data_IF_216735841677
#
_entry.id   IF_216735841677
#
_cell.length_a   1.000
_cell.length_b   1.000
_cell.length_c   1.000
_cell.angle_alpha   90.00
_cell.angle_beta   90.00
_cell.angle_gamma   90.00
#
_symmetry.space_group_name_H-M   'P 1'
#
loop_
_entity.id
_entity.type
_entity.pdbx_description
1 polymer ?
#
# COMPACT_ATOMS: atom_id res chain seq x y z
N UNK A 1 0.09 -15.81 -70.20
CA UNK A 1 -1.06 -15.23 -68.25
C UNK A 1 0.03 -16.31 -67.24
N UNK A 2 0.86 -15.24 -66.54
CA UNK A 2 1.12 -16.34 -65.86
C UNK A 2 1.09 -15.38 -64.04
N UNK A 3 -0.05 -16.23 -63.19
CA UNK A 3 -0.40 -15.79 -62.41
C UNK A 3 0.79 -15.91 -61.12
N UNK A 4 1.34 -15.33 -60.62
CA UNK A 4 2.30 -15.53 -59.56
C UNK A 4 1.25 -14.98 -58.22
N UNK A 5 1.14 -16.26 -58.22
CA UNK A 5 1.05 -16.27 -56.15
C UNK A 5 1.67 -16.17 -55.78
N UNK A 6 1.62 -15.05 -55.25
CA UNK A 6 2.87 -14.51 -53.92
C UNK A 6 1.87 -15.36 -52.65
N UNK A 7 1.98 -16.03 -51.50
CA UNK A 7 1.88 -16.45 -50.16
C UNK A 7 2.32 -15.71 -49.54
N UNK A 8 1.25 -15.28 -49.08
CA UNK A 8 1.21 -14.28 -47.58
C UNK A 8 1.64 -15.41 -46.73
N UNK A 9 2.96 -15.72 -46.49
CA UNK A 9 3.39 -16.63 -45.23
C UNK A 9 2.64 -15.57 -43.27
N UNK A 10 2.09 -15.83 -42.91
CA UNK A 10 1.56 -15.36 -41.91
C UNK A 10 2.69 -15.84 -40.69
N UNK A 11 3.50 -15.07 -40.50
CA UNK A 11 4.77 -15.69 -39.49
C UNK A 11 4.01 -15.07 -38.37
N UNK A 12 3.32 -16.00 -36.97
CA UNK A 12 2.87 -15.94 -35.86
C UNK A 12 4.09 -15.65 -35.25
N UNK A 13 4.67 -14.68 -34.67
CA UNK A 13 5.92 -13.72 -33.82
C UNK A 13 5.45 -14.32 -32.73
N UNK A 14 6.06 -15.44 -31.74
CA UNK A 14 5.95 -15.58 -30.02
C UNK A 14 6.06 -14.52 -29.12
N UNK A 15 5.12 -13.56 -28.93
CA UNK A 15 5.61 -12.42 -27.79
C UNK A 15 5.99 -13.61 -26.71
N UNK A 16 7.04 -12.71 -26.24
CA UNK A 16 7.95 -13.09 -25.42
C UNK A 16 6.74 -12.20 -24.08
N UNK A 17 6.28 -12.65 -22.93
CA UNK A 17 5.64 -12.24 -21.87
C UNK A 17 7.00 -11.95 -20.97
N UNK A 18 7.06 -10.22 -20.67
CA UNK A 18 7.88 -9.87 -20.03
C UNK A 18 6.90 -9.43 -18.52
N UNK A 19 7.42 -10.05 -17.56
CA UNK A 19 7.10 -10.03 -16.10
C UNK A 19 7.74 -9.19 -15.36
N UNK A 20 7.39 -7.77 -15.45
CA UNK A 20 7.64 -6.68 -14.78
C UNK A 20 7.32 -6.46 -13.23
N UNK A 21 8.22 -6.08 -12.16
CA UNK A 21 7.42 -5.77 -10.86
C UNK A 21 7.09 -4.41 -10.93
N UNK A 22 5.66 -3.75 -11.11
CA UNK A 22 5.53 -2.43 -10.59
C UNK A 22 4.67 -2.40 -9.56
N UNK A 23 5.06 -0.96 -8.99
CA UNK A 23 4.86 -0.11 -7.74
C UNK A 23 3.65 0.81 -8.22
N UNK A 24 2.17 0.59 -7.20
CA UNK A 24 0.81 1.70 -7.14
C UNK A 24 1.43 2.06 -5.45
N UNK A 25 0.68 3.52 -5.66
CA UNK A 25 0.72 3.96 -4.46
C UNK A 25 -0.63 4.00 -3.97
N UNK A 26 -0.44 3.54 -2.47
CA UNK A 26 -1.75 3.89 -1.91
C UNK A 26 -2.12 4.91 -1.19
N UNK A 27 -3.44 5.31 -1.98
CA UNK A 27 -3.88 6.88 -0.97
C UNK A 27 -4.35 6.13 0.44
N UNK A 28 -3.94 7.09 1.64
CA UNK A 28 -4.19 6.99 2.66
C UNK A 28 -4.70 8.65 2.91
N UNK A 29 -6.04 8.74 3.87
CA UNK A 29 -6.25 9.38 4.99
C UNK A 29 -5.55 9.72 5.68
N UNK A 30 -5.37 11.27 6.42
CA UNK A 30 -5.40 11.52 7.68
C UNK A 30 -5.84 10.69 9.13
N UNK A 31 -5.44 10.14 10.05
CA UNK A 31 -6.04 9.88 10.78
C UNK A 31 -7.12 10.70 11.92
N UNK A 32 -8.39 10.41 11.63
CA UNK A 32 -9.12 11.48 13.09
C UNK A 32 -9.11 10.35 14.33
N UNK A 33 -8.26 10.79 15.15
CA UNK A 33 -7.84 11.07 16.85
C UNK A 33 -9.09 11.16 17.97
N UNK A 34 -9.49 10.11 18.26
CA UNK A 34 -10.51 10.33 19.55
C UNK A 34 -9.31 9.83 21.02
N UNK A 35 -9.43 11.12 21.39
CA UNK A 35 -8.76 11.16 22.82
C UNK A 35 -9.12 10.63 23.81
N UNK A 36 -9.14 9.91 25.63
CA UNK A 36 -9.70 9.84 26.32
C UNK A 36 -8.84 9.52 27.29
N UNK A 37 -9.30 10.53 28.07
CA UNK A 37 -8.81 9.84 29.80
C UNK A 37 -9.14 8.59 30.59
N UNK A 38 -8.07 7.87 30.77
CA UNK A 38 -8.22 6.65 31.71
C UNK A 38 -8.51 6.44 33.06
N UNK A 39 -9.56 6.40 33.46
CA UNK A 39 -9.46 6.66 34.98
C UNK A 39 -9.11 4.90 35.66
N UNK A 40 -9.66 4.27 34.88
CA UNK A 40 -8.95 2.61 35.49
C UNK A 40 -8.17 2.05 35.16
N UNK A 41 -7.53 1.49 35.46
CA UNK A 41 -6.39 0.14 34.45
C UNK A 41 -6.99 -0.70 33.37
N UNK A 42 -6.13 -0.29 32.03
CA UNK A 42 -6.98 -0.99 31.00
C UNK A 42 -7.38 -2.56 31.35
N UNK A 43 -8.30 -3.67 30.32
CA UNK A 43 -7.95 -4.67 30.42
C UNK A 43 -7.63 -5.40 29.47
N UNK A 44 -7.52 -6.77 29.44
CA UNK A 44 -7.33 -7.26 28.36
C UNK A 44 -8.60 -7.05 27.53
N UNK A 45 -9.70 -6.47 27.52
CA UNK A 45 -10.93 -6.47 26.12
C UNK A 45 -10.51 -4.73 26.04
N UNK A 46 -10.01 -4.40 26.64
CA UNK A 46 -9.68 -2.87 25.99
C UNK A 46 -9.53 -1.75 27.26
N UNK A 47 -9.40 -0.33 26.70
CA UNK A 47 -9.62 0.61 27.94
C UNK A 47 -11.39 1.07 28.26
N UNK A 48 -11.91 1.75 29.22
CA UNK A 48 -12.81 2.72 29.60
C UNK A 48 -12.36 4.02 29.29
N UNK A 49 -13.01 5.18 29.40
CA UNK A 49 -12.34 6.43 29.20
C UNK A 49 -13.74 7.44 29.07
N UNK A 50 -13.23 8.65 29.62
CA UNK A 50 -13.99 9.48 29.47
C UNK A 50 -13.36 10.31 28.07
N UNK A 51 -14.45 10.96 26.68
CA UNK A 51 -13.61 11.67 25.93
C UNK A 51 -13.23 12.95 26.32
N UNK A 52 -12.08 13.49 25.78
CA UNK A 52 -11.21 14.29 26.16
C UNK A 52 -10.89 15.87 25.06
N UNK A 53 -11.44 14.97 23.89
CA UNK A 53 -11.10 16.09 22.52
C UNK A 53 -10.57 15.27 21.39
N UNK A 54 -10.06 15.82 20.33
CA UNK A 54 -9.90 15.18 19.31
C UNK A 54 -8.57 15.86 18.63
N UNK A 55 -7.97 14.88 17.60
CA UNK A 55 -6.60 15.26 16.93
C UNK A 55 -6.72 15.10 15.99
N UNK A 56 -5.80 15.12 14.62
CA UNK A 56 -5.60 14.61 13.40
C UNK A 56 -3.69 13.63 13.76
N UNK A 57 -3.72 12.67 13.00
CA UNK A 57 -2.41 12.01 12.82
C UNK A 57 -2.19 11.91 11.41
N UNK A 58 -0.86 12.36 10.84
CA UNK A 58 -0.76 11.83 9.10
C UNK A 58 -0.83 10.68 9.10
N UNK A 59 -1.21 9.81 8.37
CA UNK A 59 -1.16 8.55 7.41
C UNK A 59 -0.21 7.35 8.23
N UNK A 60 1.41 8.41 8.27
CA UNK A 60 1.99 7.31 9.10
C UNK A 60 2.55 8.38 9.88
N UNK A 61 2.62 7.79 11.29
CA UNK A 61 3.27 8.94 12.39
C UNK A 61 4.01 8.12 13.53
N UNK A 62 4.64 9.11 14.09
CA UNK A 62 5.21 8.85 15.87
C UNK A 62 4.69 9.78 16.51
N UNK A 63 4.35 9.44 17.99
CA UNK A 63 4.05 10.16 18.80
C UNK A 63 4.63 9.59 20.12
N UNK A 64 5.80 10.62 20.25
CA UNK A 64 6.85 10.63 21.07
C UNK A 64 6.67 11.50 22.87
N UNK A 65 6.08 11.36 23.86
CA UNK A 65 5.65 12.29 24.61
C UNK A 65 6.29 12.07 25.96
N UNK A 66 6.93 11.56 26.11
CA UNK A 66 8.31 10.70 27.27
C UNK A 66 7.11 10.61 28.64
N UNK A 67 7.56 11.03 29.54
CA UNK A 67 7.00 11.40 31.09
C UNK A 67 6.20 12.27 31.48
N UNK A 68 5.86 13.39 31.06
CA UNK A 68 5.68 14.19 31.21
C UNK A 68 3.96 14.49 30.86
N UNK A 69 3.23 13.65 30.41
CA UNK A 69 1.79 13.68 30.01
C UNK A 69 1.54 14.33 28.80
N UNK A 70 0.22 13.33 28.03
CA UNK A 70 -0.15 14.32 26.88
C UNK A 70 -0.98 15.38 26.78
N UNK A 71 -2.01 15.08 28.09
CA UNK A 71 -3.17 16.18 28.66
C UNK A 71 -2.86 16.84 29.95
N UNK A 72 -2.24 17.80 30.24
CA UNK A 72 -1.77 18.52 31.58
C UNK A 72 -1.07 17.55 32.46
N UNK A 73 -0.09 18.87 32.82
CA UNK A 73 1.28 17.60 34.05
C UNK A 73 1.06 17.21 34.85
N UNK A 74 -0.44 16.64 35.60
CA UNK A 74 -0.34 16.30 36.69
C UNK A 74 -1.36 14.96 36.32
N UNK A 75 -1.39 14.65 35.65
CA UNK A 75 -2.30 13.22 34.60
C UNK A 75 -1.05 12.28 34.32
N UNK A 76 -0.47 11.49 34.99
CA UNK A 76 0.49 10.36 34.78
C UNK A 76 0.25 9.65 33.79
N UNK A 77 0.68 10.06 32.67
CA UNK A 77 0.03 9.40 31.51
C UNK A 77 -1.21 8.42 31.12
N UNK A 78 -2.22 8.85 31.13
CA UNK A 78 -3.15 7.29 31.67
C UNK A 78 -4.11 8.33 30.52
N UNK A 79 -4.20 7.47 29.54
CA UNK A 79 -4.58 8.36 28.28
C UNK A 79 -5.02 7.22 27.34
N UNK A 80 -5.57 7.51 26.41
CA UNK A 80 -5.45 6.50 25.18
C UNK A 80 -6.39 7.00 24.05
N UNK A 81 -6.40 6.34 22.89
CA UNK A 81 -7.00 7.35 21.78
C UNK A 81 -7.53 5.96 20.52
N UNK A 82 -8.83 6.11 20.40
CA UNK A 82 -9.36 5.23 19.14
C UNK A 82 -9.08 5.80 17.60
N UNK A 83 -8.09 5.65 17.04
CA UNK A 83 -8.05 6.63 15.83
C UNK A 83 -8.40 5.95 14.68
N UNK A 84 -9.31 6.72 13.34
CA UNK A 84 -9.74 5.72 12.63
C UNK A 84 -9.16 6.68 10.99
N UNK A 85 -8.82 6.22 10.04
CA UNK A 85 -8.26 6.28 9.31
C UNK A 85 -8.83 5.54 7.50
N UNK A 86 -8.48 5.83 6.25
CA UNK A 86 -9.23 5.05 5.22
C UNK A 86 -7.79 5.11 4.46
N UNK A 87 -7.64 3.64 3.74
CA UNK A 87 -7.04 4.01 2.84
C UNK A 87 -7.76 3.28 1.61
N UNK A 88 -6.95 4.01 0.11
CA UNK A 88 -7.37 3.31 -0.84
C UNK A 88 -6.25 1.95 -1.83
N UNK A 89 -6.26 1.16 -1.85
CA UNK A 89 -5.96 -0.07 -2.73
C UNK A 89 -6.14 0.61 -4.11
N UNK A 90 -5.05 0.75 -4.68
CA UNK A 90 -5.18 0.86 -6.35
C UNK A 90 -5.15 -0.45 -7.26
N UNK A 91 -4.54 -1.71 -6.58
CA UNK A 91 -4.72 -3.23 -7.14
C UNK A 91 -4.65 -3.86 -5.97
N UNK A 92 -5.10 -4.97 -6.27
CA UNK A 92 -4.94 -5.91 -4.77
C UNK A 92 -3.60 -6.73 -4.70
N UNK A 93 -3.51 -6.83 -3.61
CA UNK A 93 -1.46 -6.70 -3.10
C UNK A 93 -1.91 -7.27 -1.37
N UNK A 94 -0.57 -7.32 -0.77
CA UNK A 94 -0.25 -7.27 0.25
C UNK A 94 0.18 -5.37 0.72
N UNK A 95 -0.03 -5.43 2.01
CA UNK A 95 0.63 -3.96 2.85
C UNK A 95 1.22 -4.75 4.10
N UNK A 96 1.82 -4.27 4.44
CA UNK A 96 2.84 -4.33 5.78
C UNK A 96 1.90 -3.77 6.61
N UNK A 97 1.88 -3.89 8.00
CA UNK A 97 1.50 -2.39 8.77
C UNK A 97 2.25 -2.57 10.02
N UNK A 98 2.96 -1.95 10.70
CA UNK A 98 3.58 -1.92 11.72
C UNK A 98 3.36 -1.03 13.04
N UNK A 99 3.01 -1.40 14.16
CA UNK A 99 3.10 -0.74 15.19
C UNK A 99 3.63 -1.04 16.41
N UNK A 100 4.39 0.31 17.11
CA UNK A 100 5.27 0.50 18.46
C UNK A 100 4.64 1.27 19.36
N UNK A 101 4.35 0.62 20.76
CA UNK A 101 3.73 1.17 21.52
C UNK A 101 4.56 1.54 23.09
N UNK A 102 4.14 2.12 23.83
CA UNK A 102 4.58 2.14 25.05
C UNK A 102 3.80 0.82 25.89
N UNK A 103 2.82 1.08 25.94
CA UNK A 103 1.70 -0.11 26.60
C UNK A 103 0.71 -0.81 25.40
N UNK A 104 -0.13 -0.61 25.70
CA UNK A 104 -1.09 -1.63 24.46
C UNK A 104 -1.57 -1.04 23.40
N UNK A 105 -1.38 -1.57 22.14
CA UNK A 105 -2.05 -1.01 20.84
C UNK A 105 -2.86 -2.46 20.52
N UNK A 106 -3.96 -1.74 19.70
CA UNK A 106 -4.44 -2.65 18.62
C UNK A 106 -4.75 -2.15 17.12
N UNK A 107 -4.59 -2.70 15.71
CA UNK A 107 -5.01 -2.04 14.84
C UNK A 107 -6.27 -3.22 14.49
N UNK A 108 -7.30 -2.97 13.72
CA UNK A 108 -8.19 -3.26 13.29
C UNK A 108 -8.26 -2.91 11.75
N UNK A 109 -8.33 -4.13 10.44
CA UNK A 109 -8.67 -3.25 9.28
C UNK A 109 -10.17 -4.00 9.12
N UNK A 110 -10.91 -3.04 8.38
CA UNK A 110 -12.47 -3.72 7.90
C UNK A 110 -13.24 -4.53 9.42
N UNK A 111 -12.66 -3.78 10.51
CA UNK A 111 -13.17 -4.88 11.86
C UNK A 111 -12.67 -6.05 11.82
N UNK A 112 -11.59 -6.18 11.53
CA UNK A 112 -10.81 -7.47 11.58
C UNK A 112 -9.95 -7.01 12.37
N UNK A 113 -9.25 -7.61 13.54
CA UNK A 113 -8.33 -7.68 14.16
C UNK A 113 -6.89 -8.19 14.45
N UNK A 114 -6.20 -7.49 13.51
CA UNK A 114 -4.54 -8.03 12.47
C UNK A 114 -3.33 -7.78 13.29
N UNK A 115 -3.27 -6.59 14.38
CA UNK A 115 -2.17 -6.79 15.43
C UNK A 115 -2.86 -6.64 16.78
N UNK A 116 -2.13 -7.42 17.53
CA UNK A 116 -2.60 -6.74 18.56
C UNK A 116 -1.57 -7.11 19.69
N UNK A 117 -0.85 -5.76 19.93
CA UNK A 117 0.09 -5.95 21.33
C UNK A 117 -0.48 -5.03 22.44
N UNK A 118 -1.60 -5.76 23.19
CA UNK A 118 -2.24 -5.07 24.16
C UNK A 118 -1.96 -5.94 25.33
N UNK A 119 -0.61 -5.23 25.66
CA UNK A 119 -0.02 -5.64 26.96
C UNK A 119 -1.10 -5.02 28.26
N UNK A 120 -1.25 -5.68 29.22
CA UNK A 120 -2.01 -4.89 30.58
C UNK A 120 -1.42 -4.87 31.74
N UNK A 121 0.56 -5.78 31.91
CA UNK A 121 1.21 -5.26 32.66
C UNK A 121 2.35 -4.48 33.01
N UNK A 122 1.62 -3.39 33.09
CA UNK A 122 2.45 -1.91 32.72
C UNK A 122 3.94 -2.19 34.13
N UNK A 123 3.59 -2.48 35.28
CA UNK A 123 4.96 -2.87 35.83
C UNK A 123 6.17 -2.94 34.84
N UNK A 124 5.89 -3.87 34.45
CA UNK A 124 7.14 -4.53 33.54
C UNK A 124 7.83 -3.43 32.22
N UNK A 125 7.07 -1.99 32.07
CA UNK A 125 7.66 -0.99 31.19
C UNK A 125 8.58 -1.62 29.92
N UNK A 126 7.98 -2.10 29.28
CA UNK A 126 8.70 -2.70 27.92
C UNK A 126 7.57 -1.90 26.99
N UNK A 127 8.59 -1.32 25.78
CA UNK A 127 7.99 -0.86 24.38
C UNK A 127 7.67 -2.26 23.51
N UNK A 128 5.98 -2.25 23.89
CA UNK A 128 5.82 -3.45 22.65
C UNK A 128 5.59 -3.08 20.91
N UNK A 129 6.05 -4.47 19.89
CA UNK A 129 5.60 -3.98 18.99
C UNK A 129 5.20 -5.09 18.06
N UNK A 130 4.84 -4.95 17.24
CA UNK A 130 3.89 -5.58 16.03
C UNK A 130 4.00 -5.65 14.72
N UNK A 131 3.77 -6.53 13.64
CA UNK A 131 3.69 -6.30 12.64
C UNK A 131 2.53 -7.28 12.02
N UNK A 132 1.96 -6.96 10.92
CA UNK A 132 1.04 -7.62 10.41
C UNK A 132 1.11 -7.57 8.62
N UNK A 133 1.50 -8.01 8.10
CA UNK A 133 1.12 -8.57 5.99
C UNK A 133 -0.05 -8.91 5.56
N UNK A 134 -1.14 -7.94 5.41
CA UNK A 134 -2.52 -8.37 4.76
C UNK A 134 -2.54 -8.26 3.72
N UNK A 135 -3.43 -9.20 2.91
CA UNK A 135 -4.26 -9.27 1.61
C UNK A 135 -4.92 -8.35 1.17
N UNK A 136 -4.79 -6.74 0.83
CA UNK A 136 -5.87 -6.38 0.69
C UNK A 136 -6.58 -6.40 -1.03
N UNK A 137 -8.46 -6.20 -1.14
CA UNK A 137 -8.31 -6.04 -2.26
C UNK A 137 -8.15 -4.55 -3.41
N UNK A 138 -8.55 -4.92 -4.20
CA UNK A 138 -8.53 -3.27 -4.79
C UNK A 138 -9.89 -2.64 -4.14
N UNK A 139 -9.58 -1.02 -4.16
CA UNK A 139 -10.93 -0.27 -3.31
C UNK A 139 -10.36 -0.08 -1.93
N UNK A 140 -12.11 0.93 -1.10
CA UNK A 140 -11.41 1.17 0.01
C UNK A 140 -11.57 0.68 1.33
N UNK A 141 -10.79 0.48 2.40
CA UNK A 141 -10.16 -0.11 3.77
C UNK A 141 -10.31 0.64 4.76
N UNK A 142 -10.93 0.12 5.69
CA UNK A 142 -11.04 1.50 6.95
C UNK A 142 -9.64 0.47 7.87
N UNK A 143 -8.73 1.78 8.60
CA UNK A 143 -8.70 1.09 9.79
C UNK A 143 -9.02 1.67 10.85
N UNK A 144 -8.92 0.96 11.91
CA UNK A 144 -9.41 1.61 13.04
C UNK A 144 -8.02 1.34 14.24
N UNK A 145 -7.19 2.10 15.00
CA UNK A 145 -6.13 1.59 15.78
C UNK A 145 -6.28 1.79 17.46
N UNK A 146 -6.75 1.39 18.61
CA UNK A 146 -6.46 1.23 20.01
C UNK A 146 -5.24 1.63 20.28
N UNK A 147 -5.22 2.47 20.92
CA UNK A 147 -3.50 2.96 21.69
C UNK A 147 -4.02 3.16 23.32
N UNK A 148 -3.28 2.91 23.93
CA UNK A 148 -2.83 3.42 25.35
C UNK A 148 -1.63 3.90 26.34
N UNK A 149 -1.83 4.60 27.24
CA UNK A 149 -0.45 4.61 28.01
C UNK A 149 -1.38 4.98 29.81
N UNK A 150 -0.47 3.94 30.07
CA UNK A 150 -1.20 3.64 31.64
C UNK A 150 0.38 4.50 32.67
N UNK A 151 0.57 4.83 32.63
CA UNK A 151 1.58 5.67 33.48
C UNK A 151 3.02 5.34 32.44
N UNK A 152 3.76 6.04 32.93
CA UNK A 152 5.45 5.77 31.92
C UNK A 152 5.34 6.40 30.78
N UNK A 153 6.52 5.94 30.45
CA UNK A 153 6.91 6.61 28.57
C UNK A 153 5.56 6.59 27.62
N UNK A 154 5.24 7.60 27.88
CA UNK A 154 4.09 7.77 26.56
C UNK A 154 4.57 7.39 25.06
N UNK A 155 4.53 6.70 24.32
CA UNK A 155 4.83 6.66 22.85
C UNK A 155 3.87 5.71 22.34
N UNK A 156 3.84 6.00 20.92
CA UNK A 156 3.18 5.06 19.83
C UNK A 156 3.89 5.51 18.93
N UNK A 157 4.30 4.78 17.73
CA UNK A 157 4.46 4.44 16.36
C UNK A 157 3.87 3.69 15.44
N UNK A 158 2.78 4.52 14.15
CA UNK A 158 2.20 3.72 12.76
C UNK A 158 3.49 3.60 11.92
N UNK A 159 3.02 2.45 11.34
CA UNK A 159 3.57 2.68 9.54
C UNK A 159 3.26 1.93 8.80
N UNK A 160 2.95 1.57 7.89
CA UNK A 160 2.41 0.75 6.32
C UNK A 160 3.36 1.07 5.38
N UNK A 161 3.52 0.02 4.36
CA UNK A 161 3.51 0.46 2.79
C UNK A 161 2.71 1.70 2.71
N UNK A 162 3.46 2.48 1.75
CA UNK A 162 2.71 3.27 0.95
C UNK A 162 2.42 3.08 -0.57
N UNK A 163 3.56 2.07 -0.94
CA UNK A 163 2.73 1.14 -2.23
C UNK A 163 3.01 -0.23 -2.30
N UNK A 164 2.16 -0.80 -3.31
CA UNK A 164 1.76 -2.27 -2.94
C UNK A 164 2.78 -2.64 -4.35
N UNK A 165 3.64 -3.93 -4.59
CA UNK A 165 4.43 -4.07 -5.67
C UNK A 165 3.55 -5.64 -6.44
N UNK A 166 2.99 -5.43 -7.61
CA UNK A 166 2.59 -6.23 -8.19
C UNK A 166 3.07 -6.82 -9.48
N UNK A 167 3.08 -8.00 -10.02
CA UNK A 167 4.00 -8.81 -11.19
C UNK A 167 2.53 -8.30 -12.12
N UNK A 168 3.12 -7.70 -13.04
CA UNK A 168 2.05 -7.66 -14.27
C UNK A 168 3.22 -7.99 -15.48
N UNK A 169 1.98 -8.75 -16.39
CA UNK A 169 2.56 -9.37 -17.56
C UNK A 169 2.61 -8.44 -18.65
N UNK A 170 3.78 -7.37 -19.37
CA UNK A 170 3.47 -6.37 -20.09
C UNK A 170 3.78 -7.08 -21.58
N UNK A 171 3.20 -7.14 -22.52
CA UNK A 171 3.69 -7.32 -24.16
C UNK A 171 4.46 -6.53 -24.59
N UNK A 172 5.63 -7.40 -24.81
CA UNK A 172 6.58 -6.13 -25.75
C UNK A 172 6.27 -5.15 -26.65
N UNK A 173 6.14 -3.62 -26.74
CA UNK A 173 6.08 -2.99 -28.04
C UNK A 173 6.28 -3.63 -29.36
N UNK A 174 5.40 -4.07 -30.18
CA UNK A 174 6.06 -4.23 -31.57
C UNK A 174 6.85 -3.55 -32.59
N UNK A 175 7.96 -2.92 -31.99
CA UNK A 175 8.61 -1.57 -32.66
C UNK A 175 8.95 -2.78 -34.17
N UNK A 176 9.07 -4.14 -34.29
CA UNK A 176 9.15 -5.09 -35.44
C UNK A 176 8.78 -4.42 -36.96
N UNK A 177 6.72 -4.96 -36.90
CA UNK A 177 6.28 -5.22 -37.97
C UNK A 177 6.51 -3.73 -38.74
N UNK A 178 6.39 -2.85 -38.29
CA UNK A 178 5.72 -1.19 -39.19
C UNK A 178 7.44 -0.85 -40.50
N UNK A 179 8.29 -1.77 -39.71
CA UNK A 179 9.54 -1.44 -40.75
C UNK A 179 9.63 -2.08 -41.61
N UNK A 180 9.70 -3.61 -41.57
CA UNK A 180 9.41 -4.79 -42.38
C UNK A 180 8.27 -4.93 -43.29
N UNK A 181 7.32 -4.29 -43.13
CA UNK A 181 6.36 -4.34 -44.13
C UNK A 181 6.66 -3.02 -45.05
N UNK A 182 7.40 -1.96 -44.52
CA UNK A 182 7.60 -1.09 -45.80
C UNK A 182 8.93 -1.56 -46.66
N UNK A 183 9.55 -2.15 -45.99
CA UNK A 183 11.11 -2.19 -46.65
C UNK A 183 10.80 -3.32 -47.72
N UNK A 184 9.37 -4.03 -47.64
CA UNK A 184 9.24 -5.12 -48.83
C UNK A 184 8.48 -4.67 -50.02
N UNK A 185 7.42 -3.62 -49.66
CA UNK A 185 7.18 -2.85 -50.48
C UNK A 185 7.57 -1.77 -51.60
N UNK A 186 8.76 -1.08 -50.99
CA UNK A 186 9.75 -0.55 -51.57
C UNK A 186 10.66 -1.22 -52.54
N UNK A 187 10.94 -2.67 -52.23
CA UNK A 187 11.99 -3.36 -53.06
C UNK A 187 11.03 -4.31 -54.29
N UNK A 188 9.65 -4.18 -54.15
CA UNK A 188 8.47 -4.27 -54.98
C UNK A 188 8.41 -3.25 -56.27
N UNK A 189 8.07 -2.33 -55.52
CA UNK A 189 8.49 -1.02 -56.50
C UNK A 189 9.59 -0.37 -57.34
N UNK A 190 10.47 -0.79 -56.49
CA UNK A 190 12.09 -0.69 -57.19
C UNK A 190 12.21 -1.78 -58.45
N UNK A 191 11.69 -2.51 -58.04
CA UNK A 191 11.80 -3.80 -59.52
C UNK A 191 10.77 -3.69 -60.50
N UNK A 192 9.37 -3.50 -60.03
CA UNK A 192 8.48 -3.33 -61.44
C UNK A 192 8.90 -1.89 -62.54
N UNK A 193 9.94 -0.72 -61.54
CA UNK A 193 10.35 0.23 -62.00
C UNK A 193 11.59 0.20 -63.02
N UNK A 194 12.37 -0.54 -62.79
CA UNK A 194 13.58 -1.05 -63.41
C UNK A 194 12.78 -1.97 -64.84
N UNK A 195 12.29 -3.00 -64.44
CA UNK A 195 11.16 -3.78 -65.61
C UNK A 195 10.72 -2.58 -66.64
N UNK A 196 9.50 -1.76 -66.19
CA UNK A 196 9.37 -1.00 -66.92
C UNK A 196 10.83 -0.07 -68.13
N UNK A 197 11.56 -0.10 -67.95
CA UNK A 197 13.12 0.74 -68.31
C UNK A 197 13.49 0.01 -69.75
N UNK A 198 13.47 -1.33 -69.12
CA UNK A 198 14.26 -2.11 -69.81
C UNK A 198 13.52 -2.44 -71.24
N UNK A 199 12.50 -1.63 -71.68
CA UNK A 199 11.33 -1.90 -72.84
C UNK A 199 11.20 -1.17 -74.06
N UNK A 200 12.11 -0.07 -73.45
CA UNK A 200 11.91 0.91 -74.50
C UNK A 200 13.21 0.42 -75.31
#
# INVERSE_FOLDING_TARGET
MVILIVGVAAATIPFKDEVVLTDYEIQASDWNVSWYYIPVEPTEEGFTGTFIGNSTFPPVFRGDWGVEGIFEEWMYSTVGFIARADIEMPIDGYVKFEILSGDGARLYIDGELVIDIWETRWDLQEVGSGSASIKLNTGKHRLELWWYQWRGWAIVEFTMDRKVMVFEKKPEPVIGLGVACLGVVLMVIAKLKVRKSNKA
#
